data_IF_280415102383
#
_entry.id   IF_280415102383
#
_cell.length_a   1.000
_cell.length_b   1.000
_cell.length_c   1.000
_cell.angle_alpha   90.00
_cell.angle_beta   90.00
_cell.angle_gamma   90.00
#
_symmetry.space_group_name_H-M   'P 1'
#
loop_
_entity.id
_entity.type
_entity.pdbx_description
1 polymer ?
#
# COMPACT_ATOMS: atom_id res chain seq x y z
N UNK A 1 -1.74 -11.74 -17.80
CA UNK A 1 -1.36 -11.71 -16.06
C UNK A 1 -1.47 -10.40 -15.07
N UNK A 2 -1.88 -10.29 -13.95
CA UNK A 2 -2.10 -8.56 -13.55
C UNK A 2 -1.06 -8.36 -13.34
N UNK A 3 0.27 -8.54 -13.18
CA UNK A 3 1.36 -7.99 -12.89
C UNK A 3 2.56 -8.76 -14.22
N UNK A 4 3.16 -7.70 -14.34
CA UNK A 4 4.56 -8.13 -15.57
C UNK A 4 5.14 -9.41 -14.52
N UNK A 5 6.03 -10.22 -15.21
CA UNK A 5 7.40 -10.87 -14.59
C UNK A 5 8.22 -9.75 -13.16
N UNK A 6 8.82 -8.88 -14.22
CA UNK A 6 9.46 -7.76 -13.26
C UNK A 6 8.40 -7.27 -12.04
N UNK A 7 7.07 -6.86 -12.35
CA UNK A 7 6.63 -6.69 -10.93
C UNK A 7 5.72 -7.72 -9.83
N UNK A 8 6.02 -8.85 -10.21
CA UNK A 8 6.01 -9.86 -9.56
C UNK A 8 7.29 -10.49 -8.86
N UNK A 9 8.07 -9.89 -9.95
CA UNK A 9 9.55 -10.46 -8.69
C UNK A 9 9.29 -9.26 -8.11
N UNK A 10 9.40 -8.51 -8.26
CA UNK A 10 9.50 -7.43 -6.75
C UNK A 10 8.05 -6.98 -5.95
N UNK A 11 6.95 -8.12 -6.23
CA UNK A 11 5.87 -8.57 -5.03
C UNK A 11 6.16 -9.01 -4.40
N UNK A 12 6.88 -10.71 -4.78
CA UNK A 12 7.00 -11.70 -3.98
C UNK A 12 8.08 -10.81 -3.24
N UNK A 13 9.32 -10.50 -3.52
CA UNK A 13 10.03 -9.86 -2.71
C UNK A 13 9.78 -8.98 -1.47
N UNK A 14 8.76 -7.84 -1.65
CA UNK A 14 8.30 -7.19 -0.75
C UNK A 14 7.41 -8.28 0.46
N UNK A 15 6.45 -8.99 -0.55
CA UNK A 15 5.80 -9.96 0.26
C UNK A 15 6.31 -10.63 1.02
N UNK A 16 7.59 -11.37 1.05
CA UNK A 16 8.41 -12.19 2.02
C UNK A 16 8.92 -11.19 3.00
N UNK A 17 9.24 -10.51 2.44
CA UNK A 17 9.79 -9.32 3.64
C UNK A 17 8.57 -9.39 4.54
N UNK A 18 7.28 -8.87 4.40
CA UNK A 18 6.11 -8.41 5.51
C UNK A 18 6.12 -9.77 6.18
N UNK A 19 6.02 -11.35 5.06
CA UNK A 19 5.75 -12.77 6.13
C UNK A 19 6.82 -12.99 7.02
N UNK A 20 8.30 -12.33 6.99
CA UNK A 20 9.36 -11.91 7.70
C UNK A 20 8.77 -11.25 9.28
N UNK A 21 8.46 -10.20 9.01
CA UNK A 21 8.02 -8.91 9.90
C UNK A 21 6.64 -9.90 11.02
N UNK A 22 5.96 -10.79 10.20
CA UNK A 22 4.82 -11.36 10.83
C UNK A 22 5.79 -12.18 11.83
N UNK A 23 6.48 -13.32 10.90
CA UNK A 23 7.33 -14.23 12.06
C UNK A 23 7.96 -13.74 13.07
N UNK A 24 8.30 -12.60 13.19
CA UNK A 24 8.90 -11.43 13.91
C UNK A 24 8.10 -11.76 15.28
N UNK A 25 7.06 -10.94 14.52
CA UNK A 25 5.63 -10.42 15.47
C UNK A 25 5.34 -11.42 16.06
N UNK A 26 5.23 -12.26 15.84
CA UNK A 26 4.84 -13.76 16.58
C UNK A 26 5.76 -14.49 17.34
N UNK A 27 6.92 -14.21 17.77
CA UNK A 27 8.13 -15.18 18.42
C UNK A 27 7.67 -14.77 20.21
N UNK A 28 7.20 -15.95 20.55
CA UNK A 28 7.40 -15.64 22.33
C UNK A 28 5.40 -15.92 22.23
N UNK A 29 5.19 -15.98 21.09
CA UNK A 29 3.30 -16.06 20.94
C UNK A 29 2.98 -17.58 20.72
N UNK A 30 1.33 -18.02 20.98
CA UNK A 30 1.00 -19.12 20.16
C UNK A 30 1.69 -19.33 18.91
N UNK A 31 2.03 -18.41 18.21
CA UNK A 31 2.06 -18.65 16.72
C UNK A 31 3.81 -18.80 16.32
N UNK A 32 4.69 -18.74 17.48
CA UNK A 32 6.02 -18.90 17.14
C UNK A 32 6.81 -19.60 16.42
N UNK A 33 6.08 -20.67 16.39
CA UNK A 33 6.58 -21.80 15.53
C UNK A 33 6.53 -21.63 14.03
N UNK A 34 5.57 -20.79 13.25
CA UNK A 34 5.47 -20.22 12.34
C UNK A 34 6.53 -19.81 11.33
N UNK A 35 7.19 -20.82 10.44
CA UNK A 35 8.21 -20.14 9.36
C UNK A 35 7.81 -19.63 8.29
N UNK A 36 8.42 -18.65 7.82
CA UNK A 36 8.07 -17.44 6.05
C UNK A 36 7.78 -18.76 5.17
N UNK A 37 8.23 -20.07 5.33
CA UNK A 37 7.92 -20.89 4.11
C UNK A 37 6.05 -21.32 5.11
N UNK A 38 6.24 -21.55 5.35
CA UNK A 38 4.52 -22.13 6.22
C UNK A 38 3.46 -20.96 5.93
N UNK A 39 4.46 -19.79 6.22
CA UNK A 39 2.70 -18.05 6.32
C UNK A 39 3.08 -18.24 4.18
N UNK A 40 3.91 -18.26 3.54
CA UNK A 40 3.82 -18.07 2.03
C UNK A 40 3.35 -19.15 1.45
N UNK A 41 3.00 -20.32 2.02
CA UNK A 41 2.54 -21.94 1.58
C UNK A 41 3.34 -22.77 0.44
N UNK A 42 4.95 -22.29 1.00
CA UNK A 42 5.80 -22.96 0.31
C UNK A 42 5.99 -24.87 0.67
N UNK A 43 5.65 -25.21 0.14
CA UNK A 43 6.03 -26.89 0.19
C UNK A 43 7.05 -26.92 0.88
N UNK A 44 6.86 -27.73 1.91
CA UNK A 44 7.97 -28.80 2.28
C UNK A 44 9.28 -29.53 1.20
N UNK A 45 10.51 -29.32 1.63
CA UNK A 45 11.08 -30.11 0.41
C UNK A 45 11.18 -31.44 0.42
N UNK A 46 10.36 -32.00 0.88
CA UNK A 46 10.54 -33.82 1.52
C UNK A 46 9.44 -33.73 0.65
N UNK A 47 8.08 -33.46 0.65
CA UNK A 47 7.03 -33.50 0.81
C UNK A 47 6.24 -32.16 -0.86
N UNK A 48 5.92 -32.40 -1.80
CA UNK A 48 5.60 -31.37 -2.59
C UNK A 48 3.75 -31.34 -2.20
N UNK A 49 3.24 -32.43 -1.83
CA UNK A 49 2.04 -32.41 -2.06
C UNK A 49 1.78 -31.11 -0.73
N UNK A 50 0.54 -30.20 -1.26
CA UNK A 50 0.05 -29.14 -0.36
C UNK A 50 -0.18 -30.14 1.11
N UNK A 51 0.05 -29.97 2.32
CA UNK A 51 -0.39 -29.69 3.23
C UNK A 51 -1.28 -28.58 3.49
N UNK A 52 -2.85 -28.85 3.65
CA UNK A 52 -3.96 -27.93 3.65
C UNK A 52 -3.80 -27.30 5.34
N UNK A 53 -2.48 -26.51 5.48
CA UNK A 53 -2.10 -25.91 6.78
C UNK A 53 -2.98 -25.19 7.24
N UNK A 54 -4.42 -25.69 8.22
CA UNK A 54 -5.27 -25.16 9.05
C UNK A 54 -4.57 -23.68 9.70
N UNK A 55 -4.35 -23.00 9.60
CA UNK A 55 -3.83 -21.39 10.18
C UNK A 55 -5.40 -20.57 11.20
N UNK A 56 -4.95 -20.33 11.98
CA UNK A 56 -5.72 -19.56 12.51
C UNK A 56 -6.33 -18.34 12.07
N UNK A 57 -7.50 -17.90 12.09
CA UNK A 57 -8.04 -16.72 11.46
C UNK A 57 -7.36 -15.55 11.71
N UNK A 58 -7.02 -14.88 12.50
CA UNK A 58 -5.93 -14.30 12.85
C UNK A 58 -4.54 -14.28 11.88
N UNK A 59 -3.76 -15.07 11.83
CA UNK A 59 -2.94 -15.48 10.80
C UNK A 59 -3.13 -15.39 9.61
N UNK A 60 -4.21 -16.11 8.99
CA UNK A 60 -4.54 -15.86 7.63
C UNK A 60 -5.06 -14.29 7.23
N UNK A 61 -5.44 -13.49 8.18
CA UNK A 61 -6.10 -12.31 8.08
C UNK A 61 -4.48 -11.34 8.27
N UNK A 62 -3.46 -11.63 8.51
CA UNK A 62 -2.13 -10.67 8.61
C UNK A 62 -1.86 -10.90 7.78
N UNK A 63 -1.58 -12.64 6.95
CA UNK A 63 -0.58 -12.54 5.53
C UNK A 63 -1.55 -11.61 4.42
N UNK A 64 -3.11 -11.81 4.50
CA UNK A 64 -3.88 -10.77 3.68
C UNK A 64 -3.73 -9.86 3.81
N UNK A 65 -3.40 -9.21 5.12
CA UNK A 65 -3.09 -7.82 5.09
C UNK A 65 -1.40 -7.95 4.69
N UNK A 66 -0.39 -8.44 4.73
CA UNK A 66 1.06 -8.24 4.33
C UNK A 66 1.11 -8.29 2.87
N UNK A 67 0.16 -9.49 2.27
CA UNK A 67 0.12 -9.55 0.60
C UNK A 67 -0.50 -7.98 0.30
N UNK A 68 -1.47 -7.50 0.79
CA UNK A 68 -1.99 -6.39 0.26
C UNK A 68 -1.18 -5.23 0.51
N UNK A 69 -0.16 -4.63 1.41
CA UNK A 69 0.66 -4.10 1.66
C UNK A 69 2.01 -4.40 0.52
N UNK A 70 2.46 -5.16 0.53
CA UNK A 70 3.23 -5.39 -0.69
C UNK A 70 2.96 -4.70 -2.03
N UNK A 71 1.34 -5.28 -2.54
CA UNK A 71 0.99 -4.91 -3.55
C UNK A 71 0.75 -3.58 -3.43
N UNK A 72 0.47 -3.17 -3.10
CA UNK A 72 0.32 -0.96 -2.82
C UNK A 72 1.74 -0.42 -3.33
N UNK A 73 2.46 -1.59 -2.76
CA UNK A 73 3.89 -0.74 -3.13
C UNK A 73 5.01 -1.15 -4.18
N UNK A 74 4.06 -2.34 -5.17
CA UNK A 74 4.68 -2.16 -6.93
C UNK A 74 4.47 -1.17 -7.56
N UNK A 75 5.42 -0.44 -8.26
CA UNK A 75 5.36 0.41 -8.89
C UNK A 75 4.39 0.36 -10.59
N UNK A 76 3.70 0.60 -10.59
CA UNK A 76 2.91 1.00 -12.15
C UNK A 76 3.84 1.11 -13.45
N UNK A 77 3.74 -0.14 -14.45
CA UNK A 77 4.85 -0.20 -15.36
C UNK A 77 4.89 1.33 -16.03
N UNK A 78 5.99 1.51 -16.59
CA UNK A 78 6.48 2.38 -17.67
C UNK A 78 6.47 3.93 -16.50
N UNK A 79 6.28 3.93 -15.37
CA UNK A 79 6.21 4.95 -14.60
C UNK A 79 7.53 5.20 -13.62
N UNK A 80 8.93 5.98 -14.25
CA UNK A 80 9.71 5.77 -13.40
C UNK A 80 9.27 6.52 -12.22
N UNK A 81 9.45 6.24 -10.87
CA UNK A 81 8.90 7.01 -9.94
C UNK A 81 9.74 7.53 -9.35
N UNK A 82 9.35 8.88 -9.25
CA UNK A 82 10.02 10.22 -9.02
C UNK A 82 10.52 10.01 -7.64
N UNK A 83 11.99 10.12 -7.37
CA UNK A 83 12.77 10.00 -5.54
C UNK A 83 11.11 11.17 -4.77
N UNK A 84 10.96 10.49 -3.45
CA UNK A 84 10.01 11.56 -2.58
C UNK A 84 10.54 13.24 -2.49
N UNK A 85 12.20 13.13 -2.21
CA UNK A 85 12.70 14.27 -2.54
C UNK A 85 12.55 15.21 -3.30
N UNK A 86 12.57 14.68 -4.93
CA UNK A 86 12.52 15.68 -5.79
C UNK A 86 10.80 16.18 -6.59
N UNK A 87 10.40 15.53 -5.24
CA UNK A 87 8.43 15.84 -6.12
C UNK A 87 8.35 17.61 -5.78
N UNK A 88 7.80 18.24 -6.10
CA UNK A 88 7.50 19.71 -6.24
C UNK A 88 5.85 19.55 -6.86
N UNK A 89 5.00 20.53 -6.04
CA UNK A 89 4.02 20.77 -6.96
C UNK A 89 4.35 21.84 -8.00
N UNK A 90 3.38 21.47 -8.89
CA UNK A 90 3.85 22.66 -9.97
C UNK A 90 3.05 23.80 -10.04
N UNK A 91 3.43 24.73 -10.89
CA UNK A 91 2.68 26.26 -10.73
C UNK A 91 0.86 26.12 -11.01
N UNK A 92 0.54 25.54 -11.46
CA UNK A 92 -1.37 25.45 -11.80
C UNK A 92 -1.67 24.17 -10.77
N UNK A 93 -0.84 23.04 -10.14
CA UNK A 93 -1.19 21.80 -9.85
C UNK A 93 -1.94 22.15 -8.32
N UNK A 94 -3.13 21.88 -8.14
CA UNK A 94 -3.95 21.48 -6.66
C UNK A 94 -2.85 21.17 -5.49
N UNK A 95 -2.35 21.70 -4.64
CA UNK A 95 -2.04 21.54 -3.39
C UNK A 95 -1.84 19.70 -3.02
N UNK A 96 -3.65 19.92 -2.71
CA UNK A 96 -3.95 18.28 -2.45
C UNK A 96 -3.55 17.44 -3.07
N UNK A 97 -3.47 17.42 -4.78
CA UNK A 97 -3.23 16.22 -5.59
C UNK A 97 -1.21 16.82 -5.52
N UNK A 98 -0.60 16.96 -5.03
CA UNK A 98 0.52 17.11 -4.63
C UNK A 98 0.98 16.34 -3.52
N UNK A 99 0.04 16.61 -2.67
CA UNK A 99 0.33 15.87 -0.77
C UNK A 99 -0.01 14.27 -1.34
N UNK A 100 -1.30 14.06 -2.00
CA UNK A 100 -1.24 12.56 -2.32
C UNK A 100 -0.29 11.77 -3.17
N UNK A 101 0.28 12.46 -3.85
CA UNK A 101 1.73 11.99 -4.70
C UNK A 101 2.78 11.98 -4.09
N UNK A 102 3.16 12.75 -2.96
CA UNK A 102 4.16 12.52 -2.25
C UNK A 102 4.15 11.79 -1.12
N UNK A 103 2.78 11.81 -0.55
CA UNK A 103 2.42 10.15 0.73
C UNK A 103 2.80 9.32 0.01
N UNK A 104 2.18 9.05 -1.05
CA UNK A 104 2.41 7.70 -2.23
C UNK A 104 3.89 6.84 -1.64
N UNK A 105 4.78 8.31 -2.68
CA UNK A 105 5.75 8.21 -2.71
C UNK A 105 6.91 7.88 -1.72
N UNK A 106 6.55 8.36 -0.41
CA UNK A 106 7.04 8.53 0.59
C UNK A 106 6.15 7.11 1.63
N UNK A 107 5.19 6.69 1.15
CA UNK A 107 5.00 5.47 1.61
C UNK A 107 5.60 3.84 1.44
N UNK A 108 6.19 4.44 -0.39
CA UNK A 108 6.68 3.39 -1.11
C UNK A 108 8.35 3.48 -0.72
N UNK A 109 8.63 4.72 -0.78
CA UNK A 109 9.80 4.92 -0.36
C UNK A 109 11.14 4.66 0.81
N UNK A 110 10.07 4.84 1.85
CA UNK A 110 10.31 5.16 3.38
C UNK A 110 10.04 3.66 4.32
N UNK A 111 10.79 3.06 4.73
CA UNK A 111 10.55 1.96 5.55
C UNK A 111 9.94 2.08 6.72
N UNK A 112 10.09 3.68 8.04
CA UNK A 112 10.79 3.86 9.14
C UNK A 112 9.13 4.52 9.22
N UNK A 113 7.99 3.72 9.69
CA UNK A 113 6.80 4.43 9.77
C UNK A 113 6.56 5.85 10.92
N UNK A 114 7.27 5.98 11.77
CA UNK A 114 7.63 7.24 12.80
C UNK A 114 7.70 7.89 12.29
N UNK A 115 9.01 8.33 11.25
CA UNK A 115 9.23 9.04 10.61
C UNK A 115 8.57 9.99 9.15
N UNK A 116 7.25 9.12 8.61
CA UNK A 116 6.87 9.34 7.66
C UNK A 116 5.72 10.55 7.86
N UNK A 117 5.21 10.95 8.90
CA UNK A 117 4.70 11.92 8.71
C UNK A 117 4.97 13.60 9.17
N UNK A 118 6.16 13.36 9.88
CA UNK A 118 7.08 14.30 9.68
C UNK A 118 7.85 14.74 8.96
N UNK A 119 8.22 13.88 7.84
CA UNK A 119 9.27 14.06 6.66
C UNK A 119 7.87 14.35 5.67
N UNK A 120 6.78 13.66 5.24
CA UNK A 120 5.69 14.15 4.74
C UNK A 120 5.41 15.89 4.70
N UNK A 121 5.32 16.52 5.51
CA UNK A 121 5.25 17.89 6.23
C UNK A 121 6.05 18.96 5.75
N UNK A 122 7.18 18.13 6.35
CA UNK A 122 8.65 19.23 5.96
C UNK A 122 8.66 19.51 4.50
N UNK A 123 8.61 18.13 3.33
CA UNK A 123 8.62 18.06 2.22
C UNK A 123 7.15 18.71 1.04
N UNK A 124 6.11 18.64 1.85
CA UNK A 124 4.91 19.54 1.54
C UNK A 124 5.07 21.46 1.90
N UNK A 125 5.45 21.81 3.10
CA UNK A 125 5.91 23.25 3.08
C UNK A 125 7.14 23.74 1.98
N UNK A 126 8.07 22.65 2.00
CA UNK A 126 9.46 23.23 1.29
C UNK A 126 9.21 23.22 -0.17
N UNK A 127 8.17 22.34 -0.93
CA UNK A 127 8.24 21.72 -2.23
C UNK A 127 6.94 22.35 -2.72
N UNK A 128 5.99 22.88 -2.00
CA UNK A 128 4.89 23.93 -2.60
C UNK A 128 5.13 24.59 -3.27
N UNK A 129 4.54 25.26 -4.30
CA UNK A 129 4.09 26.18 -5.08
C UNK A 129 4.24 27.64 -4.52
N UNK A 130 5.04 28.39 -5.12
CA UNK A 130 4.94 30.19 -4.20
C UNK A 130 3.71 30.48 -4.04
N UNK A 131 2.58 30.52 -4.84
CA UNK A 131 1.04 30.71 -4.08
C UNK A 131 0.93 30.18 -2.75
N UNK A 132 0.63 28.35 -3.12
CA UNK A 132 0.50 27.89 -1.77
C UNK A 132 1.49 28.58 -0.63
N UNK A 133 3.15 28.70 -0.66
CA UNK A 133 3.67 28.85 0.63
C UNK A 133 3.58 30.26 0.89
N UNK A 134 3.06 31.15 0.15
CA UNK A 134 2.67 32.39 0.56
C UNK A 134 1.20 32.05 1.18
N UNK A 135 0.39 31.32 0.94
CA UNK A 135 -0.95 31.19 1.98
C UNK A 135 -0.44 30.47 3.57
N UNK A 136 0.37 29.39 3.35
CA UNK A 136 1.02 28.50 4.21
C UNK A 136 1.17 29.50 5.60
N UNK A 137 2.62 30.53 4.60
CA UNK A 137 3.08 31.34 5.72
C UNK A 137 2.50 32.66 6.37
N UNK A 138 1.54 32.65 5.64
CA UNK A 138 0.40 33.50 6.10
C UNK A 138 -0.12 33.31 7.69
N UNK A 139 -0.21 32.10 7.94
CA UNK A 139 -1.55 31.43 8.73
C UNK A 139 -0.30 31.60 9.81
N UNK A 140 -1.15 31.36 11.37
CA UNK A 140 -0.15 31.97 13.09
C UNK A 140 -0.13 30.14 13.36
N UNK A 141 1.10 30.29 13.82
CA UNK A 141 1.33 28.76 14.53
C UNK A 141 1.61 27.46 13.98
N UNK A 142 1.64 26.65 14.34
CA UNK A 142 2.23 25.14 13.59
C UNK A 142 1.00 24.69 13.05
N UNK A 143 1.23 24.66 11.82
CA UNK A 143 0.37 24.41 10.74
C UNK A 143 0.31 22.80 10.88
N UNK A 144 -1.35 22.02 10.99
CA UNK A 144 -1.11 20.98 10.91
C UNK A 144 -1.14 20.68 9.09
N UNK A 145 -1.10 19.28 8.64
CA UNK A 145 -1.00 19.48 7.06
C UNK A 145 -3.00 19.80 6.53
N UNK A 146 -3.33 19.33 7.12
CA UNK A 146 -5.37 19.57 7.47
C UNK A 146 -5.47 20.84 6.70
N UNK A 147 -4.86 21.77 7.44
CA UNK A 147 -4.98 23.06 7.65
C UNK A 147 -4.52 24.35 6.42
N UNK A 148 -3.19 22.84 6.18
CA UNK A 148 -2.26 23.39 5.00
C UNK A 148 -3.04 23.01 3.78
N UNK A 149 -3.79 22.25 3.73
CA UNK A 149 -4.64 21.50 2.76
C UNK A 149 -6.02 22.55 2.63
N UNK A 150 -6.25 22.36 3.46
CA UNK A 150 -7.64 23.29 3.38
C UNK A 150 -7.58 25.00 2.89
N UNK A 151 -5.98 25.47 3.43
CA UNK A 151 -5.73 26.87 3.37
C UNK A 151 -6.07 27.21 1.45
N UNK A 152 -4.80 26.38 1.29
CA UNK A 152 -4.58 26.06 -0.54
C UNK A 152 -5.47 25.76 -1.31
N UNK A 153 -6.50 25.05 -1.15
CA UNK A 153 -7.71 24.79 -1.42
C UNK A 153 -8.29 26.10 -1.79
N UNK A 154 -9.01 26.33 -0.79
CA UNK A 154 -10.01 27.82 -0.69
C UNK A 154 -9.19 29.03 -1.17
N UNK A 155 -7.94 29.42 -1.45
CA UNK A 155 -7.04 30.09 -2.60
C UNK A 155 -7.35 29.85 -3.71
N UNK A 156 -6.87 28.59 -3.80
CA UNK A 156 -7.30 28.28 -5.64
C UNK A 156 -8.78 28.02 -5.96
N UNK A 157 -9.96 27.89 -5.48
CA UNK A 157 -11.12 28.38 -5.46
C UNK A 157 -11.62 29.83 -5.98
N UNK A 158 -10.99 30.53 -4.57
CA UNK A 158 -11.18 31.90 -5.18
C UNK A 158 -10.60 32.84 -6.43
N UNK A 159 -9.68 31.91 -6.87
CA UNK A 159 -8.69 33.06 -7.72
C UNK A 159 -9.45 32.81 -9.22
N UNK A 160 -10.33 32.10 -9.18
CA UNK A 160 -11.21 31.66 -10.60
C UNK A 160 -10.23 30.43 -11.89
N UNK A 161 -11.16 29.94 -12.33
CA UNK A 161 -10.51 28.87 -13.27
C UNK A 161 -9.38 29.12 -13.55
N UNK A 162 -8.75 27.49 -13.73
CA UNK A 162 -7.66 27.49 -15.06
C UNK A 162 -8.32 26.00 -15.14
N UNK A 163 -8.88 26.62 -16.26
CA UNK A 163 -9.65 25.29 -16.97
C UNK A 163 -8.51 24.53 -18.21
N UNK A 164 -8.19 23.57 -18.19
CA UNK A 164 -8.42 22.30 -18.80
C UNK A 164 -7.87 20.86 -18.72
N UNK A 165 -8.51 20.30 -18.40
CA UNK A 165 -8.73 18.77 -17.94
C UNK A 165 -7.81 18.18 -19.10
N UNK A 166 -6.87 17.44 -19.15
CA UNK A 166 -6.80 15.77 -19.45
C UNK A 166 -6.49 14.41 -18.47
N UNK A 167 -8.14 13.83 -18.22
CA UNK A 167 -7.95 12.96 -18.22
C UNK A 167 -7.37 11.96 -18.25
N UNK A 168 -6.15 11.54 -18.40
CA UNK A 168 -5.26 10.44 -19.13
C UNK A 168 -5.28 9.02 -18.14
N UNK A 169 -6.27 8.39 -18.18
CA UNK A 169 -5.84 7.00 -18.10
C UNK A 169 -4.88 6.39 -16.82
N UNK A 170 -5.44 6.89 -15.53
CA UNK A 170 -5.01 6.27 -14.11
C UNK A 170 -5.69 5.14 -13.82
N UNK A 171 -5.33 3.94 -13.69
CA UNK A 171 -6.32 2.34 -13.33
C UNK A 171 -6.95 3.13 -11.74
N UNK A 172 -8.00 2.68 -12.13
CA UNK A 172 -8.97 1.89 -11.15
C UNK A 172 -8.29 0.89 -9.99
N UNK A 173 -7.09 0.90 -9.64
CA UNK A 173 -6.92 -0.11 -8.54
C UNK A 173 -7.50 0.43 -7.17
N UNK A 174 -8.86 -0.32 -6.06
CA UNK A 174 -8.26 -0.74 -5.00
C UNK A 174 -8.75 -1.72 -4.56
N UNK A 175 -10.09 -2.54 -5.33
CA UNK A 175 -11.05 -3.89 -4.40
C UNK A 175 -10.79 -4.91 -5.70
N UNK A 176 -11.68 -4.74 -6.53
CA UNK A 176 -12.30 -5.78 -7.63
C UNK A 176 -10.93 -6.04 -8.12
N UNK A 177 -9.95 -5.43 -8.42
CA UNK A 177 -8.51 -5.90 -9.13
C UNK A 177 -8.04 -7.07 -7.92
N UNK A 178 -8.06 -6.59 -6.52
CA UNK A 178 -7.47 -7.39 -5.45
C UNK A 178 -8.32 -8.61 -5.32
N UNK A 179 -9.38 -8.96 -5.53
CA UNK A 179 -10.34 -9.49 -5.32
C UNK A 179 -10.39 -10.76 -6.52
N UNK A 180 -9.90 -10.66 -7.97
CA UNK A 180 -10.03 -11.11 -8.35
C UNK A 180 -8.53 -11.62 -8.51
N UNK A 181 -7.43 -11.20 -8.44
CA UNK A 181 -5.97 -11.41 -7.80
C UNK A 181 -5.81 -12.50 -7.05
N UNK A 182 -6.57 -12.46 -5.58
CA UNK A 182 -6.93 -13.49 -4.36
C UNK A 182 -7.31 -15.10 -5.22
N UNK A 183 -8.45 -14.96 -6.29
CA UNK A 183 -9.01 -15.79 -6.83
C UNK A 183 -8.50 -16.92 -8.23
N UNK A 184 -7.39 -16.28 -8.66
CA UNK A 184 -6.74 -16.53 -9.39
C UNK A 184 -5.30 -16.97 -9.52
N UNK A 185 -4.03 -16.90 -8.62
CA UNK A 185 -2.92 -17.93 -8.39
C UNK A 185 -3.44 -19.03 -7.91
N UNK A 186 -2.83 -19.97 -8.16
CA UNK A 186 -3.16 -21.07 -7.96
C UNK A 186 -2.28 -22.17 -6.23
N UNK A 187 -1.27 -20.88 -5.41
CA UNK A 187 -0.79 -21.12 -4.58
C UNK A 187 -1.37 -20.21 -3.51
N UNK A 188 -2.04 -19.02 -3.98
CA UNK A 188 -2.76 -18.24 -3.27
C UNK A 188 -3.97 -18.51 -2.89
N UNK A 189 -4.19 -19.54 -3.88
CA UNK A 189 -6.05 -20.16 -3.72
C UNK A 189 -6.00 -21.33 -3.01
N UNK A 190 -5.04 -21.95 -2.66
CA UNK A 190 -4.58 -22.67 -1.29
C UNK A 190 -4.75 -22.01 -0.17
N UNK A 191 -4.24 -21.14 0.34
CA UNK A 191 -4.62 -20.12 1.62
C UNK A 191 -5.97 -19.73 1.18
N UNK A 192 -6.23 -19.55 -0.01
CA UNK A 192 -7.60 -18.69 0.22
C UNK A 192 -8.68 -20.36 0.68
N UNK A 193 -8.49 -21.39 -0.18
CA UNK A 193 -9.23 -22.52 -0.09
C UNK A 193 -9.37 -23.19 1.74
N UNK A 194 -7.92 -22.90 2.48
CA UNK A 194 -8.05 -22.99 3.93
C UNK A 194 -8.80 -21.78 4.94
N UNK A 195 -9.13 -20.41 3.79
CA UNK A 195 -9.86 -20.08 4.52
C UNK A 195 -11.66 -19.56 4.34
N UNK A 196 -11.81 -20.38 3.14
CA UNK A 196 -12.82 -20.55 2.87
C UNK A 196 -13.69 -21.67 3.32
N UNK A 197 -13.23 -22.68 3.81
CA UNK A 197 -13.63 -24.12 4.25
C UNK A 197 -14.24 -24.13 6.21
N UNK A 198 -13.83 -22.90 6.56
CA UNK A 198 -13.99 -22.65 7.91
C UNK A 198 -15.25 -21.85 8.37
N UNK A 199 -16.44 -21.85 7.00
CA UNK A 199 -17.83 -21.42 7.65
C UNK A 199 -18.96 -22.28 7.12
N UNK A 200 -18.49 -23.50 6.44
CA UNK A 200 -19.49 -23.94 5.32
C UNK A 200 -19.34 -25.88 5.76
N UNK A 201 -19.31 -26.29 6.66
CA UNK A 201 -19.19 -27.79 6.63
C UNK A 201 -19.87 -28.26 8.13
N UNK A 202 -21.38 -27.81 8.51
CA UNK A 202 -21.62 -28.75 9.56
C UNK A 202 -23.15 -29.00 9.47
N UNK A 203 -23.12 -29.41 7.73
CA UNK A 203 -24.43 -30.27 7.02
C UNK A 203 -23.94 -31.17 6.40
N UNK A 204 -23.43 -32.58 6.79
CA UNK A 204 -23.77 -33.30 5.89
C UNK A 204 -22.95 -34.34 6.34
N UNK A 205 -23.09 -35.07 7.40
CA UNK A 205 -22.65 -36.24 7.77
C UNK A 205 -23.12 -36.72 9.14
N UNK A 206 -24.60 -37.31 9.40
CA UNK A 206 -25.54 -37.90 10.01
C UNK A 206 -26.31 -36.91 10.84
#
# INVERSE_FOLDING_TARGET
MILTDSQFIIWEAKWRRALNELRDKYQGGANAGLTVAQLAGDPPLDNPAPEARLFPREVLTDIKNAARKAMVQIPSTGVTESSYTDMKQGPSKSFTSFINRLTQAVDRQVSDEGVKPHLIQCLAFANANPECKHIINAMPGQLSMAEMIEACSKAFASLGELQEIKTDNGPTYIEKVLDKFLKRDLMILRILHIILDNLFWWTFLL
#
